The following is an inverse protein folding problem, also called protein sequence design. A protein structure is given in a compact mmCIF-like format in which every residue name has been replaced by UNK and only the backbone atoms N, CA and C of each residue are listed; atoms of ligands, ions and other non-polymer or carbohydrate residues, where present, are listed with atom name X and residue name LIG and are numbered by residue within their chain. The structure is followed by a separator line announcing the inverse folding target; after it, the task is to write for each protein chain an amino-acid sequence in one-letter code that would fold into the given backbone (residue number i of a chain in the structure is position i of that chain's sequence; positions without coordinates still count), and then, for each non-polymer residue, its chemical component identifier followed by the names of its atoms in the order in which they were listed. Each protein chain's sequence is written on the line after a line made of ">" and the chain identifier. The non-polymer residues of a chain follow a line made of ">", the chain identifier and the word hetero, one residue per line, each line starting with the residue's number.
data_IF_320554609635
#
_entry.id   IF_320554609635
#
_cell.length_a   1.000
_cell.length_b   1.000
_cell.length_c   1.000
_cell.angle_alpha   90.00
_cell.angle_beta   90.00
_cell.angle_gamma   90.00
#
_symmetry.space_group_name_H-M   'P 1'
#
loop_
_entity.id
_entity.type
_entity.pdbx_description
1 polymer ?
#
# COMPACT_ATOMS: atom_id res chain seq x y z
N UNK A 1 -5.83 27.36 -38.55
CA UNK A 1 -5.52 28.20 -37.25
C UNK A 1 -7.34 28.13 -36.72
N UNK A 2 -7.50 27.61 -36.01
CA UNK A 2 -8.40 27.52 -34.61
C UNK A 2 -8.29 27.93 -33.25
N UNK A 3 -9.15 28.25 -32.91
CA UNK A 3 -9.00 29.60 -31.07
C UNK A 3 -8.68 28.58 -29.87
N UNK A 4 -7.81 28.68 -29.55
CA UNK A 4 -6.98 27.76 -27.81
C UNK A 4 -7.93 28.03 -26.81
N UNK A 5 -9.06 27.16 -27.23
CA UNK A 5 -10.30 26.77 -25.31
C UNK A 5 -11.03 26.34 -26.01
N UNK A 6 -11.11 25.04 -26.59
CA UNK A 6 -12.37 23.92 -26.78
C UNK A 6 -11.73 22.64 -27.10
N UNK A 7 -11.55 22.03 -26.28
CA UNK A 7 -12.06 20.62 -25.96
C UNK A 7 -10.91 19.93 -24.83
N UNK A 8 -11.68 20.02 -23.65
CA UNK A 8 -10.34 19.68 -22.19
C UNK A 8 -11.38 18.16 -22.17
N UNK A 9 -10.97 17.44 -23.00
CA UNK A 9 -11.39 16.20 -22.23
C UNK A 9 -10.78 15.10 -21.41
N UNK A 10 -11.34 15.52 -20.14
CA UNK A 10 -11.06 15.52 -18.71
C UNK A 10 -10.75 13.80 -18.50
N UNK A 11 -9.10 13.54 -19.10
CA UNK A 11 -8.40 12.54 -18.33
C UNK A 11 -7.87 13.00 -17.65
N UNK A 12 -7.69 13.00 -16.23
CA UNK A 12 -7.12 12.96 -14.71
C UNK A 12 -6.27 11.79 -15.36
N UNK A 13 -4.69 12.29 -16.01
CA UNK A 13 -3.94 10.95 -16.74
C UNK A 13 -2.33 11.41 -15.68
N UNK A 14 -2.79 11.50 -15.09
CA UNK A 14 -1.52 11.81 -13.97
C UNK A 14 -1.00 10.58 -14.00
N UNK A 15 -0.35 9.85 -14.57
CA UNK A 15 0.60 8.88 -14.27
C UNK A 15 0.91 8.76 -13.33
N UNK A 16 1.00 7.90 -11.71
CA UNK A 16 1.60 7.74 -10.55
C UNK A 16 2.99 8.45 -11.04
N UNK A 17 3.36 9.34 -9.87
CA UNK A 17 5.08 9.72 -10.05
C UNK A 17 5.69 8.99 -9.59
N UNK A 18 6.95 8.23 -10.11
CA UNK A 18 7.12 7.06 -9.96
C UNK A 18 8.41 7.92 -8.26
N UNK A 19 8.73 9.02 -8.29
CA UNK A 19 9.69 9.57 -7.12
C UNK A 19 8.48 9.29 -6.10
N UNK A 20 7.42 9.41 -6.23
CA UNK A 20 6.57 9.06 -4.43
C UNK A 20 6.65 7.83 -4.12
N UNK A 21 7.74 6.89 -4.98
CA UNK A 21 7.91 5.08 -4.40
C UNK A 21 9.18 5.18 -3.76
N UNK A 22 9.77 4.55 -2.89
CA UNK A 22 10.68 4.66 -2.06
C UNK A 22 10.90 2.80 -1.97
N UNK A 23 11.76 2.66 -2.73
CA UNK A 23 12.24 0.78 -2.83
C UNK A 23 13.25 0.53 -1.41
N UNK A 24 13.37 1.34 -0.62
CA UNK A 24 14.23 0.70 0.43
C UNK A 24 13.01 0.16 1.49
N UNK A 25 14.28 -0.40 2.20
CA UNK A 25 12.79 -1.52 3.02
C UNK A 25 14.07 -1.99 3.84
N UNK A 26 14.21 -2.80 4.87
CA UNK A 26 14.82 -3.67 5.47
C UNK A 26 15.50 -4.48 5.10
N UNK A 27 17.02 -5.37 5.01
CA UNK A 27 17.36 -5.93 4.35
C UNK A 27 17.25 -7.19 4.62
N UNK A 28 16.83 -7.74 4.98
CA UNK A 28 15.22 -8.73 5.63
C UNK A 28 14.58 -9.21 4.76
N UNK A 29 13.77 -8.27 3.94
CA UNK A 29 12.93 -8.55 3.16
C UNK A 29 13.59 -9.14 1.57
N UNK A 30 14.93 -9.46 1.79
CA UNK A 30 15.55 -10.40 0.89
C UNK A 30 14.58 -11.71 1.10
N UNK A 31 14.50 -12.40 2.15
CA UNK A 31 14.05 -13.20 2.96
C UNK A 31 13.24 -14.24 1.90
N UNK A 32 13.47 -15.78 2.05
CA UNK A 32 12.97 -16.42 1.05
C UNK A 32 11.50 -16.65 1.16
N UNK A 33 10.50 -16.76 0.01
CA UNK A 33 9.20 -17.01 -0.15
C UNK A 33 8.48 -15.45 0.75
N UNK A 34 9.27 -14.47 1.00
CA UNK A 34 8.64 -12.92 1.12
C UNK A 34 7.94 -12.44 0.06
N UNK A 35 8.27 -12.38 -1.19
CA UNK A 35 7.16 -12.02 -2.46
C UNK A 35 5.81 -12.75 -2.12
N UNK A 36 6.00 -14.56 -2.12
CA UNK A 36 4.72 -15.05 -1.79
C UNK A 36 3.60 -14.64 -0.69
N UNK A 37 4.41 -14.35 0.27
CA UNK A 37 3.41 -13.64 1.86
C UNK A 37 3.17 -12.60 1.32
N UNK A 38 3.75 -11.82 0.42
CA UNK A 38 3.11 -10.10 0.60
C UNK A 38 1.91 -10.67 -0.54
N UNK A 39 2.05 -10.97 -1.25
CA UNK A 39 1.14 -11.19 -2.37
C UNK A 39 0.00 -12.03 -1.60
N UNK A 40 -0.08 -12.86 -0.71
CA UNK A 40 -1.01 -13.58 0.21
C UNK A 40 -1.78 -12.60 1.07
N UNK A 41 -1.08 -11.79 1.78
CA UNK A 41 -1.43 -11.00 2.58
C UNK A 41 -2.30 -9.71 2.16
N UNK A 42 -2.42 -9.21 1.12
CA UNK A 42 -2.35 -8.36 -0.10
C UNK A 42 -4.14 -8.66 -0.82
N UNK A 43 -4.14 -10.27 -0.70
CA UNK A 43 -5.24 -11.19 -1.36
C UNK A 43 -6.20 -11.85 -0.52
N UNK A 44 -5.58 -11.76 0.43
CA UNK A 44 -6.13 -11.67 2.03
C UNK A 44 -7.87 -10.67 2.30
N UNK A 45 -7.12 -8.99 1.56
CA UNK A 45 -7.92 -8.50 2.63
C UNK A 45 -9.30 -8.12 2.32
N UNK A 46 -9.88 -7.62 2.87
CA UNK A 46 -11.24 -7.28 2.99
C UNK A 46 -11.30 -6.13 1.68
N UNK A 47 -11.78 -7.55 0.09
CA UNK A 47 -11.69 -6.39 -1.07
C UNK A 47 -13.38 -5.25 -1.76
N UNK A 48 -13.03 -4.29 -0.66
CA UNK A 48 -14.33 -3.37 -1.13
C UNK A 48 -13.60 -1.94 -1.16
N UNK A 49 -14.75 -0.98 -1.60
CA UNK A 49 -14.31 0.45 -2.12
C UNK A 49 -14.36 1.83 -0.38
N UNK A 50 -15.18 1.21 0.38
CA UNK A 50 -15.16 1.77 1.63
C UNK A 50 -13.83 1.52 2.73
N UNK A 51 -13.78 2.80 3.18
CA UNK A 51 -12.48 3.35 3.40
C UNK A 51 -12.71 2.26 5.06
N UNK A 52 -11.71 0.91 5.30
CA UNK A 52 -11.95 0.23 6.56
C UNK A 52 -10.22 -0.06 7.15
N UNK A 53 -9.77 0.00 6.39
CA UNK A 53 -7.75 0.20 7.28
C UNK A 53 -7.62 1.68 7.22
N UNK A 54 -6.98 1.94 8.30
CA UNK A 54 -6.69 2.85 8.96
C UNK A 54 -5.33 2.83 9.74
N UNK A 55 -4.61 3.88 10.07
CA UNK A 55 -3.28 3.51 10.36
C UNK A 55 -3.21 3.31 12.34
N UNK A 56 -2.04 2.94 12.65
CA UNK A 56 -2.11 2.91 14.20
C UNK A 56 -2.07 3.85 14.84
N UNK A 57 -1.84 5.20 14.44
CA UNK A 57 -1.93 6.65 14.99
C UNK A 57 -3.67 6.70 15.31
N UNK A 58 -4.59 6.32 14.45
CA UNK A 58 -6.07 6.35 14.24
C UNK A 58 -6.76 5.72 15.12
N UNK A 59 -6.07 5.41 16.36
CA UNK A 59 -6.42 4.41 16.76
C UNK A 59 -7.37 4.75 18.71
N UNK A 60 -8.26 5.63 18.42
CA UNK A 60 -9.37 5.97 18.09
C UNK A 60 -11.04 5.45 18.54
N UNK A 61 -10.91 4.48 17.61
CA UNK A 61 -12.30 3.09 17.57
C UNK A 61 -12.04 2.05 17.73
N UNK A 62 -11.02 1.50 18.26
CA UNK A 62 -10.74 0.29 18.60
C UNK A 62 -10.38 -0.97 17.06
N UNK A 63 -10.44 -0.26 15.94
CA UNK A 63 -10.42 -0.81 14.16
C UNK A 63 -8.71 -0.92 14.64
N UNK A 64 -8.12 -2.17 14.76
CA UNK A 64 -6.68 -1.82 14.95
C UNK A 64 -6.57 -2.28 13.59
N UNK A 65 -6.68 -2.46 11.91
CA UNK A 65 -6.41 -2.83 10.80
C UNK A 65 -5.93 -1.53 9.78
N UNK A 66 -5.04 -1.94 10.14
CA UNK A 66 -4.04 -0.80 9.16
C UNK A 66 -3.68 -1.38 7.86
N UNK A 67 -3.62 -2.55 7.69
CA UNK A 67 -3.79 -3.82 6.24
C UNK A 67 -3.89 -5.30 7.09
N UNK A 68 -2.56 -5.73 6.05
CA UNK A 68 -2.52 -7.13 6.18
C UNK A 68 -1.53 -7.75 6.44
N UNK A 69 -0.80 -8.70 7.18
CA UNK A 69 0.54 -9.44 7.13
C UNK A 69 0.59 -10.94 6.64
N UNK A 70 0.78 -11.81 5.93
CA UNK A 70 1.75 -13.18 5.73
C UNK A 70 2.79 -13.56 6.37
N UNK A 71 2.29 -15.12 6.32
CA UNK A 71 4.12 -15.48 6.78
C UNK A 71 3.83 -16.74 7.85
N UNK A 72 5.14 -17.42 8.08
CA UNK A 72 5.49 -18.56 9.04
C UNK A 72 5.18 -18.55 10.23
N UNK A 73 4.40 -18.03 11.04
CA UNK A 73 4.54 -17.40 12.22
C UNK A 73 5.53 -16.72 12.71
N UNK A 74 6.30 -16.77 12.48
CA UNK A 74 8.08 -16.22 12.96
C UNK A 74 8.21 -14.74 11.76
N UNK A 75 7.71 -15.10 10.40
CA UNK A 75 8.49 -13.88 9.70
C UNK A 75 7.35 -14.12 9.23
N UNK A 76 7.27 -13.24 8.02
CA UNK A 76 6.15 -12.34 7.37
C UNK A 76 6.56 -11.30 6.67
N UNK A 77 5.56 -10.73 5.70
CA UNK A 77 5.30 -9.32 4.63
C UNK A 77 3.96 -9.04 5.26
N UNK A 78 4.07 -7.52 5.62
CA UNK A 78 2.71 -7.06 5.75
C UNK A 78 2.67 -5.67 5.09
N UNK A 79 1.51 -5.55 4.58
CA UNK A 79 1.45 -4.36 3.64
C UNK A 79 -0.11 -3.74 4.48
N UNK A 80 0.51 -2.40 4.91
CA UNK A 80 -0.09 -1.42 5.83
C UNK A 80 -0.05 0.13 5.15
N UNK A 81 -1.12 1.07 5.78
CA UNK A 81 -1.46 2.22 5.93
C UNK A 81 -0.66 2.56 6.86
N UNK A 82 -0.13 4.35 6.42
CA UNK A 82 0.63 4.58 7.90
C UNK A 82 0.49 6.51 7.53
N UNK A 83 0.19 6.89 8.76
CA UNK A 83 0.10 7.92 8.65
C UNK A 83 -0.10 8.65 9.68
N UNK A 84 -0.96 10.07 9.65
CA UNK A 84 -1.96 10.52 11.38
C UNK A 84 -3.17 10.27 10.88
N UNK A 85 -4.32 10.46 12.04
CA UNK A 85 -5.34 9.88 12.35
C UNK A 85 -6.43 10.12 11.01
N UNK A 86 -5.86 11.42 10.25
CA UNK A 86 -7.04 11.26 9.10
C UNK A 86 -6.86 10.79 7.96
N UNK A 87 -6.12 9.63 8.13
CA UNK A 87 -5.29 8.76 6.86
C UNK A 87 -6.76 7.37 7.16
N UNK A 88 -7.19 7.05 6.29
CA UNK A 88 -7.84 6.12 6.12
C UNK A 88 -7.80 5.50 4.58
N UNK A 89 -7.96 4.11 4.10
CA UNK A 89 -7.91 3.29 3.23
C UNK A 89 -8.84 2.45 2.59
N UNK A 90 -9.24 1.80 1.53
CA UNK A 90 -10.20 0.93 1.31
C UNK A 90 -9.51 -0.61 0.79
N UNK A 91 -10.13 -1.39 1.27
CA UNK A 91 -9.15 -2.71 0.66
C UNK A 91 -8.59 -3.10 -0.79
N UNK A 92 -9.65 -2.46 -1.86
CA UNK A 92 -8.76 -2.17 -2.90
C UNK A 92 -8.24 -1.50 -3.20
N UNK A 93 -8.35 -0.32 -2.68
CA UNK A 93 -6.88 1.00 -2.89
C UNK A 93 -6.13 0.35 -1.91
N UNK A 94 -5.76 -0.16 -0.95
CA UNK A 94 -4.40 -0.26 -0.50
C UNK A 94 -3.76 -1.86 -1.09
N UNK A 95 -4.68 -2.59 -2.38
CA UNK A 95 -4.09 -3.83 -3.33
C UNK A 95 -4.09 -2.84 -4.23
N UNK A 96 -4.40 -1.83 -5.15
CA UNK A 96 -3.74 -0.91 -5.93
C UNK A 96 -2.57 -0.50 -6.09
N UNK A 97 -2.28 -0.12 -4.83
CA UNK A 97 -1.28 0.65 -4.52
C UNK A 97 0.33 0.04 -3.68
N UNK A 98 0.05 -1.69 -3.42
CA UNK A 98 0.55 -2.34 -3.41
C UNK A 98 0.82 -3.17 -4.56
N UNK A 99 0.40 -3.17 -5.93
CA UNK A 99 0.89 -3.26 -7.15
C UNK A 99 1.30 -2.21 -7.54
N UNK A 100 1.16 -0.76 -7.52
CA UNK A 100 1.90 0.25 -8.41
C UNK A 100 3.37 0.93 -7.11
N UNK A 101 3.41 -0.12 -6.59
CA UNK A 101 4.79 0.10 -5.43
C UNK A 101 5.87 -1.01 -6.76
N UNK A 102 5.32 -1.95 -6.49
CA UNK A 102 6.15 -2.66 -7.70
C UNK A 102 6.24 -2.75 -8.87
N UNK A 103 5.11 -2.06 -9.82
CA UNK A 103 4.86 -1.91 -11.06
C UNK A 103 5.64 -0.81 -11.74
N UNK A 104 5.39 0.29 -10.85
CA UNK A 104 5.22 1.52 -11.32
C UNK A 104 6.88 2.16 -10.38
N UNK A 105 6.51 1.96 -8.87
CA UNK A 105 7.78 2.15 -8.28
C UNK A 105 9.14 1.24 -8.75
N UNK A 106 8.64 0.22 -9.39
CA UNK A 106 9.70 -0.93 -9.58
C UNK A 106 10.43 -1.63 -8.18
N UNK A 107 9.68 -1.59 -7.12
CA UNK A 107 10.29 -2.26 -5.77
C UNK A 107 9.86 -3.34 -6.19
N UNK A 108 10.97 -4.53 -5.81
CA UNK A 108 11.14 -6.25 -6.15
C UNK A 108 10.04 -6.57 -5.34
N UNK A 109 10.91 -6.48 -3.89
CA UNK A 109 10.04 -6.56 -2.93
C UNK A 109 9.51 -5.97 -1.41
N UNK A 110 10.41 -5.16 -0.73
CA UNK A 110 9.45 -4.35 -0.21
C UNK A 110 9.87 -2.74 -0.64
N UNK A 111 9.12 -1.73 -0.02
CA UNK A 111 9.17 -0.61 -0.31
C UNK A 111 7.70 0.30 -0.35
N UNK A 112 7.57 1.76 -0.18
CA UNK A 112 6.30 2.57 0.32
C UNK A 112 6.30 3.44 -0.95
N UNK A 113 5.15 3.83 -0.90
CA UNK A 113 4.47 4.89 -1.67
C UNK A 113 3.90 5.76 -1.13
N UNK A 114 3.89 7.14 -0.74
CA UNK A 114 3.64 8.25 -0.42
C UNK A 114 2.76 8.29 -1.21
N UNK A 115 1.45 8.89 -1.32
CA UNK A 115 0.38 9.51 -1.45
C UNK A 115 0.33 10.54 -1.42
N UNK A 116 -1.14 11.13 -2.65
CA UNK A 116 -1.37 12.77 -2.44
C UNK A 116 -2.42 13.52 -1.10
N UNK A 117 -2.66 11.96 -0.62
CA UNK A 117 -3.48 12.63 0.47
C UNK A 117 -2.63 12.35 1.74
N UNK A 118 -1.17 12.04 1.59
CA UNK A 118 -0.53 12.76 2.98
C UNK A 118 -0.06 11.11 3.45
N UNK A 119 -0.92 10.33 3.34
CA UNK A 119 -0.48 9.04 4.07
C UNK A 119 0.47 8.00 2.92
N UNK A 120 1.03 6.92 3.54
CA UNK A 120 1.95 6.17 3.32
C UNK A 120 1.56 4.86 3.41
N UNK A 121 1.43 4.23 1.92
CA UNK A 121 1.26 2.82 2.19
C UNK A 121 2.61 1.70 1.97
N UNK A 122 3.12 1.15 3.12
CA UNK A 122 4.35 0.51 3.35
C UNK A 122 4.30 -1.19 3.15
N UNK A 123 5.19 -1.25 2.48
CA UNK A 123 5.13 -3.35 2.64
C UNK A 123 6.43 -2.92 2.91
N UNK A 124 7.01 -3.84 4.05
CA UNK A 124 7.92 -4.43 4.80
C UNK A 124 7.90 -5.71 5.31
N UNK A 125 8.90 -6.68 5.93
CA UNK A 125 8.95 -7.70 6.96
C UNK A 125 8.00 -7.44 8.33
N UNK A 126 7.50 -8.35 8.73
CA UNK A 126 6.90 -8.31 10.16
C UNK A 126 7.16 -9.69 10.48
N UNK A 127 7.67 -9.53 12.19
CA UNK A 127 8.00 -10.61 12.93
C UNK A 127 6.52 -10.86 13.62
N UNK A 128 6.52 -12.23 13.59
CA UNK A 128 5.14 -12.61 14.31
C UNK A 128 3.73 -12.36 14.10
N UNK A 129 4.13 -12.37 12.43
CA UNK A 129 2.41 -12.01 11.49
C UNK A 129 1.60 -13.26 11.80
N UNK A 130 0.27 -13.08 12.31
CA UNK A 130 -0.71 -13.92 12.93
C UNK A 130 -1.76 -14.58 12.10
N UNK A 131 -1.48 -14.20 10.69
CA UNK A 131 -2.06 -14.74 9.42
C UNK A 131 -3.46 -14.42 9.16
N UNK A 132 -4.26 -13.19 8.62
CA UNK A 132 -5.19 -13.22 9.10
C UNK A 132 -6.11 -12.75 7.53
#
# INVERSE_FOLDING_TARGET
>A
MAPQWATLALTNVFEPDPSNYNCKGLSICTTPNFLKWCNHAVNSLQRNDVPSYFPTSANETGINQSGNCWGDQTRGCGVFIQGDASCSISGNDLWNDYQNIRNIGGCSKCGSFYREDGCQITIDYVYECDNH
#
